data_IF_444879545914
#
_entry.id   IF_444879545914
#
_cell.length_a   1.000
_cell.length_b   1.000
_cell.length_c   1.000
_cell.angle_alpha   90.00
_cell.angle_beta   90.00
_cell.angle_gamma   90.00
#
_symmetry.space_group_name_H-M   'P 1'
#
loop_
_entity.id
_entity.type
_entity.pdbx_description
1 polymer ?
#
# COMPACT_ATOMS: atom_id res chain seq x y z
N UNK A 1 -0.37 11.35 -24.41
CA UNK A 1 0.00 10.08 -23.90
C UNK A 1 -0.45 9.92 -22.05
N UNK A 2 0.22 11.35 -21.70
CA UNK A 2 -0.50 11.18 -20.13
C UNK A 2 -1.63 11.50 -19.48
N UNK A 3 -2.40 11.46 -20.61
CA UNK A 3 -4.07 11.82 -20.24
C UNK A 3 -5.21 10.78 -20.28
N UNK A 4 -4.92 9.63 -20.17
CA UNK A 4 -5.28 8.69 -20.22
C UNK A 4 -4.98 8.44 -18.94
N UNK A 5 -4.15 7.69 -18.64
CA UNK A 5 -3.19 7.53 -17.54
C UNK A 5 -3.81 7.87 -16.00
N UNK A 6 -3.98 9.41 -15.93
CA UNK A 6 -4.66 10.51 -15.14
C UNK A 6 -6.44 9.75 -14.91
N UNK A 7 -6.94 9.37 -15.83
CA UNK A 7 -8.49 9.18 -15.50
C UNK A 7 -8.61 8.23 -14.87
N UNK A 8 -7.88 6.90 -15.35
CA UNK A 8 -8.27 5.98 -14.71
C UNK A 8 -8.23 5.51 -13.20
N UNK A 9 -6.74 6.51 -12.56
CA UNK A 9 -6.71 6.40 -11.12
C UNK A 9 -7.81 7.50 -10.52
N UNK A 10 -8.92 7.86 -11.37
CA UNK A 10 -9.76 8.66 -10.22
C UNK A 10 -10.71 7.90 -10.07
N UNK A 11 -10.94 6.62 -10.96
CA UNK A 11 -11.94 6.21 -10.60
C UNK A 11 -12.83 5.61 -9.35
N UNK A 12 -13.46 5.74 -8.79
CA UNK A 12 -13.88 5.01 -7.23
C UNK A 12 -13.82 3.62 -7.80
N UNK A 13 -12.74 2.45 -6.88
CA UNK A 13 -13.09 1.00 -7.25
C UNK A 13 -14.44 0.73 -6.45
N UNK A 14 -15.27 -0.23 -6.96
CA UNK A 14 -16.44 -0.31 -6.00
C UNK A 14 -16.15 -1.90 -5.39
N UNK A 15 -14.98 -2.37 -5.25
CA UNK A 15 -14.81 -3.44 -4.73
C UNK A 15 -13.78 -3.56 -3.65
N UNK A 16 -13.65 -4.50 -2.84
CA UNK A 16 -12.66 -4.81 -1.23
C UNK A 16 -12.08 -5.83 -1.88
N UNK A 17 -12.32 -6.50 -3.13
CA UNK A 17 -12.00 -8.07 -3.43
C UNK A 17 -10.32 -7.75 -3.38
N UNK A 18 -10.04 -8.55 -2.78
CA UNK A 18 -8.05 -7.99 -2.96
C UNK A 18 -7.47 -8.49 -3.85
N UNK A 19 -7.98 -9.71 -5.23
CA UNK A 19 -7.69 -9.82 -5.89
C UNK A 19 -7.62 -8.73 -7.45
N UNK A 20 -9.08 -8.15 -6.99
CA UNK A 20 -9.02 -7.11 -7.99
C UNK A 20 -8.95 -5.68 -7.74
N UNK A 21 -8.03 -5.45 -6.58
CA UNK A 21 -7.29 -4.70 -6.02
C UNK A 21 -5.70 -4.39 -6.82
N UNK A 22 -5.57 -5.82 -6.68
CA UNK A 22 -4.14 -5.85 -7.11
C UNK A 22 -3.87 -6.46 -8.52
N UNK A 23 -4.83 -6.37 -9.50
CA UNK A 23 -4.83 -6.21 -10.42
C UNK A 23 -5.22 -4.56 -10.51
N UNK A 24 -5.70 -3.58 -9.92
CA UNK A 24 -5.77 -2.71 -10.37
C UNK A 24 -4.50 -1.71 -10.12
N UNK A 25 -3.88 -2.11 -9.02
CA UNK A 25 -2.60 -1.42 -8.51
C UNK A 25 -1.14 -1.61 -9.46
N UNK A 26 -1.58 -3.01 -9.79
CA UNK A 26 -0.32 -3.80 -10.82
C UNK A 26 -0.44 -3.24 -12.10
N UNK A 27 -1.33 -2.39 -12.94
CA UNK A 27 -2.00 -1.77 -13.99
C UNK A 27 -1.53 -0.06 -13.40
N UNK A 28 -1.93 0.34 -12.88
CA UNK A 28 -1.65 1.71 -12.17
C UNK A 28 -0.04 1.72 -12.02
N UNK A 29 0.53 0.77 -11.53
CA UNK A 29 2.18 0.45 -11.46
C UNK A 29 2.64 -0.66 -10.93
N UNK A 30 3.01 -0.81 -12.45
CA UNK A 30 3.24 -2.18 -13.02
C UNK A 30 5.08 -2.58 -12.22
N UNK A 31 5.73 -1.96 -11.74
CA UNK A 31 6.64 -2.37 -10.83
C UNK A 31 6.06 -3.39 -9.49
N UNK A 32 4.79 -3.54 -9.13
CA UNK A 32 4.27 -3.72 -8.00
C UNK A 32 4.31 -5.80 -9.07
N UNK A 33 3.78 -5.62 -9.83
CA UNK A 33 3.47 -6.82 -11.20
C UNK A 33 4.96 -7.25 -10.93
N UNK A 34 6.31 -6.78 -11.08
CA UNK A 34 7.21 -6.97 -11.31
C UNK A 34 8.06 -7.63 -9.91
N UNK A 35 7.83 -7.55 -9.31
CA UNK A 35 8.16 -7.99 -7.35
C UNK A 35 7.47 -9.13 -7.56
N UNK A 36 5.84 -8.99 -7.56
CA UNK A 36 5.08 -10.37 -7.21
C UNK A 36 4.03 -10.08 -6.65
N UNK A 37 3.73 -8.59 -6.37
CA UNK A 37 2.60 -8.74 -5.03
C UNK A 37 1.55 -8.92 -4.88
N UNK A 38 0.92 -9.24 -3.95
CA UNK A 38 -0.31 -9.68 -3.75
C UNK A 38 -0.85 -9.15 -2.61
N UNK A 39 -2.01 -8.67 -3.10
CA UNK A 39 -3.23 -8.49 -1.64
C UNK A 39 -3.84 -9.51 -1.14
N UNK A 40 -3.66 -9.42 0.16
CA UNK A 40 -4.33 -10.44 1.04
C UNK A 40 -5.01 -9.82 2.13
N UNK A 41 -5.26 -8.62 2.13
CA UNK A 41 -6.98 -7.93 2.81
C UNK A 41 -6.91 -6.58 2.22
N UNK A 42 -8.03 -6.00 2.41
CA UNK A 42 -8.28 -4.12 2.44
C UNK A 42 -9.19 -3.84 3.13
N UNK A 43 -9.82 -4.36 4.01
CA UNK A 43 -10.58 -4.53 5.24
C UNK A 43 -10.14 -3.27 6.06
N UNK A 44 -10.69 -3.02 7.17
CA UNK A 44 -9.35 -2.33 8.59
C UNK A 44 -8.61 -2.51 8.74
N UNK A 45 -7.93 -4.19 8.32
CA UNK A 45 -6.73 -4.57 8.16
C UNK A 45 -6.31 -4.43 6.86
N UNK A 46 -5.31 -3.94 6.54
CA UNK A 46 -4.32 -3.65 5.05
C UNK A 46 -3.55 -5.32 5.56
N UNK A 47 -3.26 -5.49 4.14
CA UNK A 47 -2.73 -6.77 4.47
C UNK A 47 -2.15 -7.14 2.69
N UNK A 48 -0.59 -6.78 2.37
CA UNK A 48 -0.01 -7.46 1.23
C UNK A 48 0.85 -8.37 1.39
N UNK A 49 1.59 -9.12 0.48
CA UNK A 49 2.65 -10.03 0.73
C UNK A 49 3.39 -9.72 -0.67
N UNK A 50 4.65 -10.06 -0.44
CA UNK A 50 5.75 -10.05 -1.62
C UNK A 50 6.55 -11.74 -1.76
N UNK A 51 6.83 -12.09 -2.80
CA UNK A 51 7.65 -13.52 -2.77
C UNK A 51 8.68 -13.63 -2.50
N UNK A 52 9.67 -14.15 -1.97
CA UNK A 52 11.02 -14.41 -1.87
C UNK A 52 11.37 -15.38 -3.51
N UNK A 53 11.93 -14.37 -4.56
CA UNK A 53 12.28 -14.70 -5.95
C UNK A 53 13.56 -14.31 -6.22
N UNK A 54 14.10 -15.09 -6.99
CA UNK A 54 15.72 -14.45 -7.46
C UNK A 54 15.36 -12.99 -7.73
N UNK A 55 14.51 -12.39 -8.69
CA UNK A 55 14.47 -10.97 -8.55
C UNK A 55 14.01 -9.80 -7.57
N UNK A 56 14.10 -10.67 -6.52
CA UNK A 56 13.85 -9.87 -5.33
C UNK A 56 14.44 -9.77 -4.17
N UNK A 57 15.80 -10.48 -4.56
CA UNK A 57 17.06 -10.56 -3.65
C UNK A 57 18.01 -9.81 -3.84
N UNK A 58 19.04 -9.03 -2.83
CA UNK A 58 20.01 -8.40 -2.98
C UNK A 58 21.22 -9.24 -3.24
N UNK A 59 22.96 -8.52 -3.02
CA UNK A 59 24.14 -9.99 -3.42
C UNK A 59 24.46 -10.27 -1.93
N UNK A 60 23.37 -10.16 -1.15
CA UNK A 60 23.41 -11.11 0.33
C UNK A 60 22.57 -12.48 0.23
N UNK A 61 21.97 -12.12 -0.91
CA UNK A 61 21.23 -13.78 -0.98
C UNK A 61 19.99 -13.14 0.26
N UNK A 62 19.69 -12.02 0.85
CA UNK A 62 18.25 -11.58 1.66
C UNK A 62 17.07 -10.84 0.55
N UNK A 63 16.22 -10.40 0.92
CA UNK A 63 15.27 -9.57 0.25
C UNK A 63 15.68 -8.56 0.49
N UNK A 64 15.55 -7.66 -0.98
CA UNK A 64 16.52 -6.35 -1.19
C UNK A 64 15.41 -5.73 -0.44
N UNK A 65 16.03 -4.20 0.16
CA UNK A 65 15.53 -3.23 1.09
C UNK A 65 14.84 -2.49 0.67
N UNK A 66 14.50 -2.23 -1.05
CA UNK A 66 13.59 -1.70 -2.02
C UNK A 66 12.21 -2.04 -2.03
N UNK A 67 12.36 -3.86 -2.14
CA UNK A 67 11.36 -4.44 -1.93
C UNK A 67 10.69 -4.47 -0.89
N UNK A 68 11.35 -4.70 0.32
CA UNK A 68 10.71 -4.68 1.17
C UNK A 68 9.83 -3.37 1.40
N UNK A 69 10.91 -2.35 1.53
CA UNK A 69 9.72 -0.87 1.68
C UNK A 69 9.02 -0.95 0.58
N UNK A 70 8.63 -1.10 -0.47
CA UNK A 70 7.92 -1.18 -1.45
C UNK A 70 5.87 -1.97 -1.41
N UNK A 71 6.60 -2.88 -0.21
CA UNK A 71 5.81 -4.25 0.25
C UNK A 71 4.34 -3.28 1.46
N UNK A 72 5.39 -2.60 2.29
CA UNK A 72 4.64 -1.95 3.20
C UNK A 72 4.17 0.01 2.24
N UNK A 73 5.07 0.52 1.87
CA UNK A 73 4.29 1.69 0.79
C UNK A 73 3.31 1.57 -0.19
N UNK A 74 2.84 0.45 -0.32
CA UNK A 74 1.92 0.34 -1.00
C UNK A 74 0.66 0.19 -0.36
N UNK A 75 0.63 -0.04 1.26
CA UNK A 75 -0.34 0.15 1.78
C UNK A 75 -0.96 1.19 1.80
N UNK A 76 -0.46 2.33 1.65
CA UNK A 76 -1.09 3.89 1.46
C UNK A 76 -2.31 3.73 0.55
N UNK A 77 -1.54 3.46 -0.62
CA UNK A 77 -2.66 2.74 -2.33
C UNK A 77 -3.88 2.36 -1.61
N UNK A 78 -3.71 1.02 -1.17
CA UNK A 78 -4.29 -0.02 -1.30
C UNK A 78 -5.65 0.48 -0.07
N UNK A 79 -5.18 1.74 0.85
CA UNK A 79 -5.96 1.95 2.11
C UNK A 79 -7.01 3.00 1.21
N UNK A 80 -6.64 3.57 0.24
CA UNK A 80 -7.42 4.47 -0.63
C UNK A 80 -8.22 3.40 -1.13
N UNK A 81 -7.69 2.49 -2.72
CA UNK A 81 -8.64 2.20 -3.34
C UNK A 81 -9.51 0.90 -2.97
N UNK A 82 -9.62 0.68 -1.53
CA UNK A 82 -10.32 -0.55 -1.30
C UNK A 82 -11.24 0.26 -0.14
N UNK A 83 -11.51 1.39 -0.18
CA UNK A 83 -12.16 2.10 1.00
C UNK A 83 -12.53 3.72 -0.58
N UNK A 84 -12.68 3.72 -1.41
CA UNK A 84 -12.50 4.99 -2.36
C UNK A 84 -13.92 5.17 -2.15
N UNK A 85 -15.05 4.31 -2.10
CA UNK A 85 -16.72 4.65 -2.13
C UNK A 85 -16.79 5.40 -0.87
N UNK A 86 -16.40 5.46 0.13
CA UNK A 86 -16.40 6.00 1.45
C UNK A 86 -15.25 7.33 1.36
N UNK A 87 -14.28 6.82 0.64
CA UNK A 87 -13.63 8.43 0.99
C UNK A 87 -13.85 9.36 -0.48
N UNK A 88 -14.66 8.83 -1.53
CA UNK A 88 -14.97 9.61 -2.47
C UNK A 88 -13.83 9.47 -3.28
N UNK A 89 -13.96 10.53 -4.27
CA UNK A 89 -12.90 10.65 -5.89
C UNK A 89 -11.64 11.30 -5.18
N UNK A 90 -10.96 11.28 -5.36
CA UNK A 90 -9.46 11.49 -4.49
C UNK A 90 -7.87 11.05 -5.39
N UNK A 91 -6.87 11.46 -5.49
CA UNK A 91 -5.95 11.12 -5.76
C UNK A 91 -5.39 10.76 -4.27
N UNK A 92 -4.35 9.71 -4.14
CA UNK A 92 -3.35 9.33 -3.40
C UNK A 92 -1.98 9.45 -3.67
N UNK A 93 -1.38 10.08 -2.81
CA UNK A 93 0.35 9.83 -2.79
C UNK A 93 1.11 9.48 -1.68
N UNK A 94 2.46 8.96 -1.43
CA UNK A 94 3.33 8.78 -0.60
C UNK A 94 3.95 10.16 -0.57
N UNK A 95 4.41 11.04 1.28
CA UNK A 95 5.16 11.56 1.61
C UNK A 95 6.07 11.10 1.85
N UNK A 96 6.38 10.14 2.66
CA UNK A 96 7.50 9.70 3.93
C UNK A 96 7.10 8.40 4.02
N UNK A 97 8.07 7.59 4.18
CA UNK A 97 8.51 6.44 4.56
C UNK A 97 9.21 6.08 5.30
N UNK A 98 8.96 6.44 6.91
CA UNK A 98 10.12 6.11 8.05
C UNK A 98 10.11 4.15 7.94
N UNK A 99 11.33 3.86 7.91
CA UNK A 99 11.08 2.71 8.27
C UNK A 99 12.54 1.86 8.70
N UNK A 100 12.80 0.94 9.78
CA UNK A 100 13.51 1.05 10.30
C UNK A 100 13.84 -1.14 9.62
N UNK A 101 14.61 -1.52 9.20
CA UNK A 101 15.05 -3.02 8.87
C UNK A 101 16.16 -3.69 10.13
N UNK A 102 15.03 -4.79 10.69
CA UNK A 102 15.21 -5.42 12.26
C UNK A 102 16.09 -6.40 11.66
N UNK A 103 15.65 -7.55 10.90
CA UNK A 103 16.38 -8.97 10.67
C UNK A 103 16.37 -8.85 8.80
N UNK A 104 17.38 -9.81 8.50
CA UNK A 104 17.94 -10.24 7.12
C UNK A 104 15.92 -10.90 6.42
N UNK A 105 15.73 -10.53 5.63
CA UNK A 105 14.10 -11.87 4.97
C UNK A 105 14.79 -13.01 3.96
N UNK A 106 14.69 -14.17 4.34
CA UNK A 106 14.96 -15.27 3.60
C UNK A 106 13.59 -16.08 3.25
N UNK A 107 12.83 -15.73 3.11
CA UNK A 107 11.12 -15.70 2.87
C UNK A 107 10.45 -14.92 2.05
N UNK A 108 9.10 -14.87 2.09
CA UNK A 108 8.32 -14.17 1.47
C UNK A 108 8.12 -12.95 2.44
N UNK A 109 7.76 -12.01 2.11
CA UNK A 109 7.56 -10.65 3.50
C UNK A 109 6.10 -10.51 3.10
N UNK A 110 5.12 -10.04 4.34
CA UNK A 110 4.04 -9.68 4.54
C UNK A 110 3.82 -8.85 5.29
N UNK A 111 3.16 -7.25 4.77
CA UNK A 111 3.05 -6.15 5.68
C UNK A 111 1.71 -6.26 6.09
N UNK A 112 1.37 -5.64 7.01
CA UNK A 112 -0.11 -5.40 7.67
C UNK A 112 0.27 -3.73 8.14
N UNK A 113 -1.42 -3.54 8.19
CA UNK A 113 -1.47 -1.96 8.78
C UNK A 113 -2.60 -1.90 8.88
N UNK A 114 -3.16 -1.15 10.21
CA UNK A 114 -4.67 -1.37 10.30
C UNK A 114 -4.95 0.34 9.96
N UNK A 115 -6.01 -0.18 9.06
CA UNK A 115 -7.15 1.58 8.68
C UNK A 115 -8.33 1.52 9.35
N UNK A 116 -8.72 2.29 10.40
CA UNK A 116 -9.71 2.22 11.40
C UNK A 116 -11.03 2.54 10.39
N UNK A 117 -12.37 2.17 10.58
CA UNK A 117 -13.20 3.02 10.13
C UNK A 117 -13.40 4.64 10.49
N UNK A 118 -12.79 5.05 12.06
CA UNK A 118 -12.92 6.42 12.31
C UNK A 118 -12.13 7.08 11.50
N UNK A 119 -10.78 6.64 11.24
CA UNK A 119 -9.97 7.58 10.54
C UNK A 119 -10.26 7.93 9.21
N UNK A 120 -11.35 6.33 7.87
CA UNK A 120 -11.69 6.89 7.14
C UNK A 120 -12.75 7.84 6.87
N UNK A 121 -13.63 8.08 8.16
CA UNK A 121 -14.48 9.38 8.17
C UNK A 121 -13.77 10.57 8.40
N UNK A 122 -12.84 10.29 9.29
CA UNK A 122 -12.12 12.02 9.41
C UNK A 122 -11.48 11.97 7.95
N UNK A 123 -11.27 11.14 7.07
CA UNK A 123 -10.14 11.43 6.18
C UNK A 123 -11.44 12.00 4.99
N UNK A 124 -12.65 11.17 4.86
CA UNK A 124 -13.83 11.63 4.36
C UNK A 124 -14.10 12.78 4.13
N UNK A 125 -14.50 13.06 5.98
CA UNK A 125 -14.95 14.98 5.96
C UNK A 125 -13.66 15.71 5.89
N UNK A 126 -12.74 15.69 5.59
CA UNK A 126 -11.46 16.31 5.73
C UNK A 126 -11.57 16.73 4.26
N UNK A 127 -11.79 15.76 3.09
CA UNK A 127 -11.57 15.54 1.82
C UNK A 127 -12.79 16.61 1.17
N UNK A 128 -14.21 16.57 1.90
CA UNK A 128 -15.36 17.24 2.07
C UNK A 128 -14.71 18.59 1.93
N UNK A 129 -14.47 18.92 3.14
CA UNK A 129 -14.30 20.47 3.50
C UNK A 129 -13.17 21.19 3.05
N UNK A 130 -12.21 20.67 2.76
CA UNK A 130 -11.11 21.09 2.70
C UNK A 130 -10.14 20.18 1.17
N UNK A 131 -10.80 19.90 0.37
CA UNK A 131 -10.24 19.50 -0.42
C UNK A 131 -8.61 18.60 -0.47
N UNK A 132 -8.13 18.30 0.48
CA UNK A 132 -6.89 17.48 1.08
C UNK A 132 -7.68 16.88 2.23
N UNK A 133 -6.75 15.67 2.74
CA UNK A 133 -6.40 15.19 3.83
C UNK A 133 -4.93 14.45 4.19
N UNK A 134 -4.78 14.08 5.67
CA UNK A 134 -3.18 13.61 4.95
C UNK A 134 -3.77 12.52 6.55
N UNK A 135 -3.07 10.72 6.41
CA UNK A 135 -3.29 9.93 7.65
C UNK A 135 -1.41 9.13 7.20
N UNK A 136 -1.54 8.44 8.04
CA UNK A 136 -0.20 7.58 8.99
C UNK A 136 -0.71 6.42 8.48
N UNK A 137 0.26 5.28 8.55
CA UNK A 137 -0.06 3.67 8.61
C UNK A 137 1.14 4.03 9.45
N UNK A 138 0.96 3.10 10.48
CA UNK A 138 2.03 1.88 11.42
C UNK A 138 1.76 0.72 10.68
N UNK A 139 3.22 0.58 9.99
CA UNK A 139 2.87 -0.77 9.29
C UNK A 139 4.37 -1.86 9.83
N UNK A 140 3.80 -3.23 9.93
CA UNK A 140 4.48 -3.80 10.54
C UNK A 140 4.93 -4.75 9.13
N UNK A 141 6.17 -5.85 9.14
CA UNK A 141 6.70 -6.71 7.81
C UNK A 141 7.21 -7.70 8.35
N UNK A 142 6.65 -9.07 8.37
CA UNK A 142 6.70 -10.30 8.84
C UNK A 142 7.20 -10.89 8.06
N UNK A 143 8.20 -11.76 8.34
CA UNK A 143 8.43 -13.24 7.47
C UNK A 143 7.11 -14.11 7.52
N UNK A 144 7.28 -15.30 6.69
CA UNK A 144 6.90 -16.42 7.06
C UNK A 144 6.96 -17.01 8.49
N UNK A 145 7.88 -17.11 9.48
CA UNK A 145 7.42 -17.26 10.29
C UNK A 145 7.03 -16.70 11.39
N UNK A 146 6.55 -15.19 10.99
CA UNK A 146 6.04 -14.44 11.61
C UNK A 146 6.39 -14.01 12.44
N UNK A 147 8.38 -13.58 12.22
CA UNK A 147 8.64 -12.69 13.11
C UNK A 147 8.86 -11.65 12.23
N UNK A 148 8.89 -9.87 13.34
CA UNK A 148 8.92 -9.07 12.63
C UNK A 148 10.52 -8.90 12.42
N UNK A 149 10.48 -8.29 10.86
CA UNK A 149 11.97 -8.22 9.70
C UNK A 149 12.10 -6.51 9.55
N UNK A 150 10.92 -5.97 9.89
CA UNK A 150 10.69 -4.20 9.57
C UNK A 150 9.50 -3.70 10.06
N UNK A 151 9.90 -2.46 10.76
CA UNK A 151 8.55 -1.90 10.96
C UNK A 151 8.85 -0.38 10.44
N UNK A 152 7.35 0.06 9.80
CA UNK A 152 7.46 1.95 9.39
C UNK A 152 6.55 2.34 9.32
N UNK A 153 6.53 3.83 9.56
CA UNK A 153 5.47 4.73 9.34
C UNK A 153 5.14 5.05 7.81
N UNK A 154 4.39 4.98 7.36
CA UNK A 154 3.85 5.61 6.17
C UNK A 154 3.29 6.97 6.28
N UNK A 155 3.82 8.06 5.40
CA UNK A 155 2.84 9.24 5.79
C UNK A 155 2.06 9.57 4.38
N UNK A 156 0.87 9.59 4.15
CA UNK A 156 0.07 9.87 2.73
C UNK A 156 -0.33 11.00 2.67
N UNK A 157 -0.75 11.49 1.32
CA UNK A 157 -1.53 12.57 1.11
C UNK A 157 -2.92 12.47 0.34
N UNK A 158 -3.79 12.68 0.58
CA UNK A 158 -4.82 12.55 -0.44
C UNK A 158 -5.74 14.52 -0.94
N UNK A 159 -5.77 13.94 -2.31
CA UNK A 159 -6.27 15.57 -2.41
C UNK A 159 -7.12 14.94 -3.72
N UNK A 160 -8.42 16.53 -4.08
CA UNK A 160 -8.68 16.48 -4.80
C UNK A 160 -8.80 17.95 -5.84
N UNK A 161 -8.48 17.29 -7.41
CA UNK A 161 -8.69 18.66 -8.22
C UNK A 161 -9.79 19.20 -8.41
#
# INVERSE_FOLDING_TARGET
MLTKVTKDIERPMTTRDPKRLEEHLCELLPIYRTIGLEVQAADDLLKTRVPYIPGNTNHLGTMHAGVIWMAGEVLGGLAYFGHSQELGKAWVTVKKVDIEFKRPVKTAITALANFSQEERKRIATELKNKDRSRFTLKIELVDDEQQICAEATGHYVLGRD
#
